data_IF_455055600961
#
_entry.id   IF_455055600961
#
_cell.length_a   1.000
_cell.length_b   1.000
_cell.length_c   1.000
_cell.angle_alpha   90.00
_cell.angle_beta   90.00
_cell.angle_gamma   90.00
#
_symmetry.space_group_name_H-M   'P 1'
#
loop_
_entity.id
_entity.type
_entity.pdbx_description
1 polymer ?
#
# COMPACT_ATOMS: atom_id res chain seq x y z
N UNK A 1 -2.77 -7.87 9.70
CA UNK A 1 -1.75 -8.40 8.82
C UNK A 1 -0.30 -8.85 9.36
N UNK A 2 -0.10 -9.83 9.41
CA UNK A 2 1.14 -10.46 10.24
C UNK A 2 2.03 -10.99 8.42
N UNK A 3 2.43 -9.96 7.67
CA UNK A 3 3.05 -10.62 6.59
C UNK A 3 4.03 -11.57 6.65
N UNK A 4 4.26 -12.61 7.32
CA UNK A 4 4.82 -13.59 7.42
C UNK A 4 3.70 -15.12 7.50
N UNK A 5 3.02 -14.84 8.09
CA UNK A 5 2.19 -15.96 8.56
C UNK A 5 0.67 -16.02 7.58
N UNK A 6 0.31 -15.62 6.85
CA UNK A 6 -0.75 -16.01 5.77
C UNK A 6 -0.64 -16.68 4.48
N UNK A 7 0.83 -17.01 4.19
CA UNK A 7 0.76 -16.99 3.03
C UNK A 7 1.15 -16.24 2.15
N UNK A 8 1.36 -15.02 2.21
CA UNK A 8 0.88 -13.75 1.12
C UNK A 8 2.65 -13.84 1.05
N UNK A 9 2.86 -14.20 -0.24
CA UNK A 9 3.58 -13.56 -0.73
C UNK A 9 3.76 -12.39 -1.51
N UNK A 10 4.84 -11.39 -1.60
CA UNK A 10 5.37 -9.90 -2.37
C UNK A 10 6.35 -10.00 -3.34
N UNK A 11 5.75 -9.25 -4.66
CA UNK A 11 6.74 -8.50 -5.78
C UNK A 11 6.57 -7.60 -6.12
N UNK A 12 7.52 -7.02 -6.14
CA UNK A 12 7.72 -5.93 -7.03
C UNK A 12 7.41 -5.96 -8.89
N UNK A 13 6.51 -4.67 -8.87
CA UNK A 13 6.16 -4.64 -10.44
C UNK A 13 6.48 -3.46 -10.96
N UNK A 14 7.31 -3.97 -12.57
CA UNK A 14 8.33 -2.88 -12.75
C UNK A 14 7.10 -2.06 -14.32
N UNK A 15 6.48 -1.56 -13.84
CA UNK A 15 5.27 -1.57 -14.92
C UNK A 15 5.00 0.38 -15.18
N UNK A 16 4.55 0.68 -15.86
CA UNK A 16 4.47 2.12 -16.23
C UNK A 16 3.30 2.97 -15.74
N UNK A 17 2.07 2.36 -14.55
CA UNK A 17 1.43 3.00 -14.06
C UNK A 17 1.73 2.38 -12.56
N UNK A 18 2.21 3.72 -11.89
CA UNK A 18 2.55 3.92 -10.40
C UNK A 18 1.48 3.43 -9.72
N UNK A 19 2.00 2.29 -8.51
CA UNK A 19 0.72 2.26 -7.77
C UNK A 19 -0.57 1.24 -8.23
N UNK A 20 -0.18 0.42 -9.27
CA UNK A 20 -0.90 -0.82 -9.50
C UNK A 20 -0.56 -2.03 -8.61
N UNK A 21 -1.31 -2.67 -8.43
CA UNK A 21 -1.69 -4.03 -7.45
C UNK A 21 -2.44 -4.92 -8.01
N UNK A 22 -1.89 -6.16 -7.53
CA UNK A 22 -3.03 -7.23 -8.02
C UNK A 22 -2.97 -8.56 -7.30
N UNK A 23 -3.65 -9.06 -7.19
CA UNK A 23 -3.54 -10.36 -5.82
C UNK A 23 -3.78 -11.69 -7.26
N UNK A 24 -2.71 -12.30 -7.26
CA UNK A 24 -2.74 -13.91 -7.55
C UNK A 24 -2.34 -14.59 -7.30
N UNK A 25 -2.65 -15.98 -7.08
CA UNK A 25 -1.99 -17.22 -6.47
C UNK A 25 -1.88 -17.28 -5.45
N UNK A 26 -2.31 -16.79 -4.20
CA UNK A 26 -2.03 -16.16 -2.84
C UNK A 26 -0.62 -15.05 -2.53
N UNK A 27 -0.40 -14.32 -4.09
CA UNK A 27 0.86 -13.70 -4.53
C UNK A 27 0.38 -12.03 -4.14
N UNK A 28 0.43 -10.98 -3.64
CA UNK A 28 0.13 -9.92 -3.67
C UNK A 28 0.95 -9.20 -4.51
N UNK A 29 1.02 -9.16 -5.83
CA UNK A 29 2.02 -7.79 -6.33
C UNK A 29 1.92 -6.43 -6.62
N UNK A 30 2.81 -5.52 -6.29
CA UNK A 30 2.55 -4.27 -5.68
C UNK A 30 3.57 -3.66 -7.01
N UNK A 31 3.52 -2.40 -7.67
CA UNK A 31 4.30 -1.13 -8.36
C UNK A 31 5.34 -1.13 -7.47
N UNK A 32 6.77 -1.33 -7.66
CA UNK A 32 8.09 -0.41 -6.74
C UNK A 32 7.58 1.29 -6.35
N UNK A 33 7.63 1.37 -5.33
CA UNK A 33 7.55 2.87 -4.78
C UNK A 33 9.04 3.46 -4.24
N UNK A 34 9.53 4.14 -5.18
CA UNK A 34 10.63 4.96 -4.21
C UNK A 34 9.96 6.11 -3.31
N UNK A 35 11.10 5.61 -2.41
CA UNK A 35 10.86 6.58 -1.18
C UNK A 35 11.86 7.69 -1.18
N UNK A 36 11.57 8.78 -0.72
CA UNK A 36 12.41 10.25 -0.98
C UNK A 36 11.84 11.16 -0.28
N UNK A 37 12.42 11.90 0.02
CA UNK A 37 12.45 13.51 1.03
C UNK A 37 11.00 13.90 0.22
N UNK A 38 11.18 13.85 -1.16
CA UNK A 38 9.65 14.82 -2.00
C UNK A 38 8.81 13.52 -2.30
N UNK A 39 8.79 12.44 -1.86
CA UNK A 39 7.40 11.35 -2.01
C UNK A 39 6.49 11.76 -1.05
N UNK A 40 6.76 12.65 0.24
CA UNK A 40 5.65 12.61 1.41
C UNK A 40 5.32 13.58 0.77
N UNK A 41 5.32 15.01 0.06
CA UNK A 41 4.57 16.01 0.07
C UNK A 41 4.12 15.65 -1.46
N UNK A 42 4.34 15.19 -2.09
CA UNK A 42 3.66 14.48 -3.11
C UNK A 42 2.15 13.47 -3.29
N UNK A 43 2.62 12.33 -2.48
CA UNK A 43 1.16 11.58 -2.10
C UNK A 43 0.37 12.63 -1.04
N UNK A 44 0.61 13.28 -0.05
CA UNK A 44 0.01 14.09 0.55
C UNK A 44 -0.87 15.20 -0.45
N UNK A 45 -0.24 15.61 -1.29
CA UNK A 45 -0.97 16.70 -2.18
C UNK A 45 -2.42 15.87 -3.07
N UNK A 46 -1.98 14.53 -3.60
CA UNK A 46 -2.54 13.95 -4.55
C UNK A 46 -3.52 12.97 -3.80
N UNK A 47 -3.64 13.12 -2.46
CA UNK A 47 -4.71 12.43 -1.83
C UNK A 47 -5.31 13.59 -1.12
N UNK A 48 -4.91 14.86 -1.10
CA UNK A 48 -5.69 16.37 -1.06
C UNK A 48 -5.94 16.37 -2.11
N UNK A 49 -6.03 15.84 -3.61
CA UNK A 49 -6.30 16.58 -4.34
C UNK A 49 -7.70 15.37 -4.35
N UNK A 50 -7.45 14.51 -4.63
CA UNK A 50 -8.54 13.26 -4.76
C UNK A 50 -9.79 13.23 -3.58
N UNK A 51 -9.49 14.16 -2.69
CA UNK A 51 -10.81 14.13 -1.73
C UNK A 51 -11.46 15.79 -1.95
N UNK A 52 -10.62 16.68 -2.60
CA UNK A 52 -11.55 17.73 -2.72
C UNK A 52 -11.96 17.97 -4.03
N UNK A 53 -11.86 16.59 -5.26
CA UNK A 53 -12.68 16.70 -6.00
C UNK A 53 -13.55 15.45 -6.33
N UNK A 54 -14.75 16.04 -6.33
CA UNK A 54 -16.30 14.33 -6.43
C UNK A 54 -15.94 13.68 -7.46
N UNK A 55 -15.33 13.94 -8.53
CA UNK A 55 -15.21 13.15 -9.72
C UNK A 55 -13.88 12.36 -10.23
N UNK A 56 -13.18 12.79 -9.15
CA UNK A 56 -11.66 11.94 -9.38
C UNK A 56 -11.53 10.45 -8.81
N UNK A 57 -11.18 9.63 -9.40
CA UNK A 57 -10.82 8.53 -8.89
C UNK A 57 -10.21 8.52 -7.33
N UNK A 58 -10.31 7.64 -6.57
CA UNK A 58 -9.53 7.65 -5.32
C UNK A 58 -8.30 6.67 -5.01
N UNK A 59 -7.41 6.39 -6.35
CA UNK A 59 -6.64 5.41 -6.83
C UNK A 59 -5.24 6.00 -5.52
N UNK A 60 -4.37 7.24 -5.57
CA UNK A 60 -3.86 7.57 -4.47
C UNK A 60 -4.09 7.00 -2.95
N UNK A 61 -5.24 7.69 -2.82
CA UNK A 61 -5.85 7.03 -1.57
C UNK A 61 -6.11 5.90 -1.20
N UNK A 62 -6.99 5.20 -2.15
CA UNK A 62 -6.24 3.65 -1.88
C UNK A 62 -5.31 3.31 -1.44
N UNK A 63 -4.47 3.31 -2.15
CA UNK A 63 -2.88 2.68 -2.19
C UNK A 63 -2.23 2.99 -1.26
N UNK A 64 -2.92 4.37 -0.32
CA UNK A 64 -1.52 4.94 0.22
C UNK A 64 -2.32 3.31 1.98
N UNK A 65 -3.59 3.73 1.97
CA UNK A 65 -4.44 3.19 2.91
C UNK A 65 -3.86 1.80 2.55
N UNK A 66 -3.76 0.80 1.39
CA UNK A 66 -3.11 -0.86 1.91
C UNK A 66 -1.74 -0.08 2.46
N UNK A 67 -0.61 0.21 1.90
CA UNK A 67 0.61 0.43 2.47
C UNK A 67 0.44 1.22 3.86
N UNK A 68 -0.21 2.13 3.95
CA UNK A 68 -0.31 1.92 6.01
C UNK A 68 -1.05 0.64 6.33
N UNK A 69 -2.40 -0.27 6.00
CA UNK A 69 -2.33 -1.55 6.65
C UNK A 69 -1.00 -2.52 6.57
N UNK A 70 -0.19 -2.79 5.46
CA UNK A 70 1.13 -3.46 5.24
C UNK A 70 1.95 -3.08 6.01
N UNK A 71 2.11 -1.66 6.42
CA UNK A 71 3.56 -1.35 6.88
C UNK A 71 3.05 -0.74 8.54
N UNK A 72 2.95 -1.42 9.32
CA UNK A 72 2.81 -1.00 10.81
C UNK A 72 4.32 -1.28 11.40
N UNK A 73 5.31 -1.58 11.28
CA UNK A 73 6.63 -1.17 12.00
C UNK A 73 7.49 -1.30 10.64
N UNK A 74 8.73 -1.04 11.35
CA UNK A 74 10.04 -1.08 10.61
C UNK A 74 10.19 -2.47 9.70
N UNK A 75 10.38 -3.71 10.90
CA UNK A 75 10.12 -5.13 10.38
C UNK A 75 9.14 -4.88 8.65
N UNK A 76 8.34 -4.24 9.17
CA UNK A 76 7.51 -4.63 7.46
C UNK A 76 7.67 -3.61 6.42
N UNK A 77 8.58 -2.64 6.69
CA UNK A 77 9.02 -2.11 5.75
C UNK A 77 10.26 -2.65 5.59
N UNK A 78 11.31 -3.23 6.02
CA UNK A 78 12.28 -4.05 5.65
C UNK A 78 11.80 -5.38 4.42
N UNK A 79 10.79 -6.20 4.66
CA UNK A 79 9.94 -7.27 4.44
C UNK A 79 9.89 -6.56 2.84
N UNK A 80 9.17 -5.13 2.73
CA UNK A 80 8.73 -4.40 1.26
C UNK A 80 10.08 -4.48 0.57
N UNK A 81 10.81 -3.55 1.33
CA UNK A 81 12.28 -3.42 0.54
C UNK A 81 13.11 -4.37 -0.29
N UNK A 82 13.14 -5.96 0.22
CA UNK A 82 13.46 -6.66 0.09
C UNK A 82 12.94 -7.52 -0.64
N UNK A 83 11.24 -7.40 -0.96
CA UNK A 83 10.30 -7.51 -2.05
C UNK A 83 10.61 -7.15 -3.13
N UNK A 84 11.48 -6.10 -3.16
CA UNK A 84 11.49 -4.71 -4.43
C UNK A 84 10.39 -3.97 -4.29
N UNK A 85 9.50 -3.65 -3.45
CA UNK A 85 7.91 -2.78 -3.78
C UNK A 85 8.45 -1.30 -2.81
N UNK A 86 9.57 -0.96 -1.95
CA UNK A 86 10.01 -0.35 -1.58
C UNK A 86 12.04 0.39 -2.27
N UNK A 87 11.97 1.41 -2.28
CA UNK A 87 12.99 2.00 -2.43
C UNK A 87 13.41 2.72 -2.07
N UNK A 88 14.11 2.64 -0.42
CA UNK A 88 14.29 3.83 0.29
C UNK A 88 15.67 4.46 -0.14
N UNK A 89 15.70 5.54 0.24
CA UNK A 89 17.05 6.62 -0.72
C UNK A 89 17.48 6.77 0.79
N UNK A 90 17.15 7.25 2.12
CA UNK A 90 17.64 8.56 2.77
C UNK A 90 16.54 8.14 4.13
N UNK A 91 15.78 7.55 3.88
CA UNK A 91 14.94 7.31 5.40
C UNK A 91 15.21 6.31 6.39
N UNK A 92 15.00 6.26 7.32
CA UNK A 92 15.15 4.63 8.28
C UNK A 92 13.57 4.07 8.33
N UNK A 93 13.69 2.76 8.82
CA UNK A 93 12.17 2.28 8.49
C UNK A 93 10.82 2.65 9.22
N UNK A 94 11.49 2.93 10.13
CA UNK A 94 10.68 3.84 11.28
C UNK A 94 9.58 5.07 10.61
N UNK A 95 10.71 5.86 9.92
CA UNK A 95 10.06 6.76 9.51
C UNK A 95 9.30 6.69 8.42
N UNK A 96 9.64 5.52 7.38
CA UNK A 96 8.85 5.42 6.56
C UNK A 96 7.48 4.86 7.37
N UNK A 97 7.11 4.00 7.91
CA UNK A 97 6.19 3.60 8.81
C UNK A 97 5.51 4.59 9.64
N UNK A 98 6.15 5.65 10.23
CA UNK A 98 5.31 7.01 10.31
C UNK A 98 4.99 7.67 9.30
N UNK A 99 5.84 7.33 8.35
CA UNK A 99 5.01 8.32 7.20
C UNK A 99 3.47 8.06 6.38
N UNK A 100 3.81 6.49 6.13
CA UNK A 100 2.30 5.92 5.47
C UNK A 100 1.29 6.13 6.51
N UNK A 101 1.34 5.86 7.92
CA UNK A 101 0.49 6.23 9.02
C UNK A 101 -0.11 7.59 8.40
N UNK A 102 0.79 8.72 8.86
CA UNK A 102 0.53 9.59 8.77
C UNK A 102 -0.50 10.40 7.58
N UNK A 103 -0.36 9.73 6.48
CA UNK A 103 -0.71 9.89 4.98
C UNK A 103 -2.47 9.55 5.25
N UNK A 104 -2.79 8.48 6.06
CA UNK A 104 -4.05 7.86 5.72
C UNK A 104 -4.73 8.47 7.13
N UNK A 105 -3.90 9.54 8.35
CA UNK A 105 -4.91 10.17 9.24
C UNK A 105 -5.71 11.11 8.75
N UNK A 106 -6.73 11.34 9.06
CA UNK A 106 -7.95 12.49 8.76
C UNK A 106 -8.23 12.28 7.17
N UNK A 107 -8.20 10.79 6.28
CA UNK A 107 -8.76 10.40 4.99
C UNK A 107 -9.85 10.05 5.31
N UNK A 108 -10.68 10.66 3.96
CA UNK A 108 -12.22 10.10 3.85
C UNK A 108 -11.92 8.87 2.94
N UNK A 109 -12.60 7.40 3.26
CA UNK A 109 -12.53 6.83 2.05
C UNK A 109 -13.76 6.26 1.44
N UNK A 110 -14.12 6.59 0.54
CA UNK A 110 -15.39 6.42 -0.53
C UNK A 110 -15.15 4.99 -1.18
N UNK A 111 -15.85 4.43 -0.36
CA UNK A 111 -15.48 2.63 -0.87
C UNK A 111 -15.71 2.04 -2.25
N UNK A 112 -16.90 3.06 -3.05
CA UNK A 112 -17.24 3.52 -4.26
C UNK A 112 -16.43 3.29 -5.63
N UNK A 113 -15.40 4.05 -4.75
CA UNK A 113 -14.53 4.30 -5.72
C UNK A 113 -12.91 3.57 -5.62
N UNK A 114 -13.08 2.22 -4.72
CA UNK A 114 -12.16 1.68 -4.29
C UNK A 114 -11.57 0.40 -5.71
N UNK A 115 -11.02 0.57 -6.37
CA UNK A 115 -10.28 0.09 -7.24
C UNK A 115 -9.61 -1.07 -6.61
N UNK A 116 -8.72 -1.16 -5.45
CA UNK A 116 -8.09 -2.14 -4.37
C UNK A 116 -9.36 -3.01 -4.05
N UNK A 117 -10.76 -2.90 -4.23
CA UNK A 117 -12.10 -3.80 -3.47
C UNK A 117 -11.63 -5.52 -3.55
N UNK A 118 -11.04 -5.84 -5.10
CA UNK A 118 -11.01 -7.42 -5.61
C UNK A 118 -9.45 -8.11 -4.84
N UNK A 119 -8.74 -6.92 -4.43
CA UNK A 119 -7.56 -7.31 -3.57
C UNK A 119 -7.83 -7.57 -2.47
N UNK A 120 -8.29 -7.04 -1.65
CA UNK A 120 -8.86 -6.59 -0.26
C UNK A 120 -10.05 -8.30 -0.43
N UNK A 121 -10.31 -8.05 -1.04
CA UNK A 121 -11.44 -9.25 -1.00
C UNK A 121 -10.60 -10.90 -0.71
N UNK A 122 -9.75 -10.94 -1.64
CA UNK A 122 -8.88 -12.09 -2.03
C UNK A 122 -8.49 -11.95 -0.82
N UNK A 123 -7.38 -11.17 0.15
CA UNK A 123 -6.66 -11.47 0.48
C UNK A 123 -7.66 -11.79 2.28
N UNK A 124 -8.54 -11.25 2.27
CA UNK A 124 -9.61 -11.88 3.17
C UNK A 124 -9.90 -13.33 3.19
N UNK A 125 -10.07 -14.06 2.46
CA UNK A 125 -9.97 -15.09 1.98
C UNK A 125 -9.03 -16.10 2.18
N UNK A 126 -7.83 -15.79 2.04
CA UNK A 126 -6.58 -16.37 2.72
C UNK A 126 -6.19 -16.21 3.81
N UNK A 127 -6.06 -15.11 4.72
CA UNK A 127 -6.55 -14.72 6.12
C UNK A 127 -7.58 -15.70 6.49
N UNK A 128 -9.13 -16.06 6.02
CA UNK A 128 -9.81 -17.09 6.47
C UNK A 128 -9.43 -18.43 6.49
N UNK A 129 -8.57 -19.10 5.60
CA UNK A 129 -9.00 -20.57 5.31
C UNK A 129 -7.19 -21.19 6.47
N UNK A 130 -6.90 -20.70 7.63
CA UNK A 130 -6.02 -21.17 8.66
C UNK A 130 -7.40 -21.63 9.90
N UNK A 131 -8.96 -21.84 9.54
CA UNK A 131 -9.21 -22.28 10.79
C UNK A 131 -10.19 -23.55 9.53
N UNK A 132 -9.50 -24.58 9.51
CA UNK A 132 -9.95 -25.68 9.77
C UNK A 132 -9.33 -26.59 10.06
#
# INVERSE_FOLDING_TARGET
MKLKRAGLRFAGKNKCSSMDVSFKDGVIEISTLSISGRTVPILRNLIAFEQCYPFTNNHVTFFADLMDRLIKTSRHVSILEEAGILRIGLNSHEEVAYFFHRLCMNVYYNNGKNYLRNVYNNVAQVEGTDVA
#
